data_IF_151176833566
#
_entry.id   IF_151176833566
#
_cell.length_a   1.000
_cell.length_b   1.000
_cell.length_c   1.000
_cell.angle_alpha   90.00
_cell.angle_beta   90.00
_cell.angle_gamma   90.00
#
_symmetry.space_group_name_H-M   'P 1'
#
loop_
_entity.id
_entity.type
_entity.pdbx_description
1 polymer ?
#
# COMPACT_ATOMS: atom_id res chain seq x y z
N UNK A 1 24.65 22.07 -14.60
CA UNK A 1 24.20 20.35 -14.56
C UNK A 1 23.08 20.43 -14.78
N UNK A 2 22.33 19.42 -15.73
CA UNK A 2 21.15 18.92 -15.93
C UNK A 2 20.12 18.15 -14.11
N UNK A 3 18.67 18.81 -14.01
CA UNK A 3 18.22 18.55 -13.55
C UNK A 3 18.14 16.86 -13.20
N UNK A 4 18.30 15.91 -12.12
CA UNK A 4 18.17 14.48 -12.20
C UNK A 4 16.55 14.15 -12.43
N UNK A 5 16.25 13.66 -13.31
CA UNK A 5 14.85 13.35 -13.33
C UNK A 5 14.25 11.56 -13.29
N UNK A 6 13.79 11.14 -11.99
CA UNK A 6 13.64 9.63 -11.60
C UNK A 6 12.87 9.17 -12.54
N UNK A 7 13.35 7.74 -13.03
CA UNK A 7 12.53 6.80 -14.03
C UNK A 7 11.80 5.87 -13.26
N UNK A 8 11.90 5.97 -11.81
CA UNK A 8 10.79 5.02 -11.20
C UNK A 8 11.45 3.11 -11.30
N UNK A 9 10.50 3.07 -12.25
CA UNK A 9 10.57 1.53 -12.78
C UNK A 9 10.68 1.37 -14.41
N UNK A 10 11.76 0.04 -14.98
CA UNK A 10 11.94 -0.25 -16.63
C UNK A 10 10.12 -0.75 -17.18
N UNK A 11 10.71 -0.68 -18.15
CA UNK A 11 9.53 -1.66 -19.22
C UNK A 11 8.41 -0.62 -19.95
N UNK A 12 7.87 -1.09 -20.65
CA UNK A 12 6.95 -0.13 -22.09
C UNK A 12 5.25 -1.32 -21.34
N UNK A 13 5.35 -2.28 -20.99
CA UNK A 13 4.35 -2.97 -20.64
C UNK A 13 2.92 -1.78 -19.55
N UNK A 14 2.10 -2.69 -19.77
CA UNK A 14 0.61 -1.54 -19.12
C UNK A 14 1.18 -1.72 -17.47
N UNK A 15 1.51 -3.10 -16.85
CA UNK A 15 2.08 -2.83 -15.80
C UNK A 15 3.41 -2.16 -15.09
N UNK A 16 4.32 -2.02 -16.38
CA UNK A 16 5.31 -1.34 -15.44
C UNK A 16 4.98 -0.36 -15.64
N UNK A 17 4.36 0.81 -16.84
CA UNK A 17 3.58 2.14 -17.09
C UNK A 17 3.22 2.48 -15.37
N UNK A 18 2.00 1.64 -14.94
CA UNK A 18 1.22 1.44 -13.37
C UNK A 18 2.30 1.77 -12.10
N UNK A 19 3.11 0.71 -12.50
CA UNK A 19 4.50 1.05 -11.32
C UNK A 19 5.03 2.35 -11.17
N UNK A 20 5.33 2.94 -12.18
CA UNK A 20 5.69 3.93 -12.75
C UNK A 20 4.85 5.06 -11.69
N UNK A 21 3.84 5.00 -12.32
CA UNK A 21 2.53 6.04 -11.71
C UNK A 21 2.51 5.72 -10.79
N UNK A 22 2.12 5.05 -9.92
CA UNK A 22 2.13 4.93 -8.55
C UNK A 22 3.22 5.20 -7.90
N UNK A 23 4.15 5.15 -8.13
CA UNK A 23 5.62 5.89 -7.43
C UNK A 23 5.95 7.06 -7.40
N UNK A 24 5.26 8.01 -8.82
CA UNK A 24 5.66 9.50 -9.04
C UNK A 24 4.68 9.95 -8.08
N UNK A 25 5.11 10.88 -7.46
CA UNK A 25 4.28 11.99 -5.95
C UNK A 25 3.87 12.64 -6.83
N UNK A 26 4.57 12.88 -8.37
CA UNK A 26 3.81 14.06 -9.44
C UNK A 26 2.47 13.59 -9.77
N UNK A 27 1.72 12.12 -9.80
CA UNK A 27 0.91 11.85 -10.46
C UNK A 27 0.12 12.05 -9.39
N UNK A 28 -1.36 12.38 -9.52
CA UNK A 28 -2.20 12.20 -8.65
C UNK A 28 -3.13 10.64 -9.08
N UNK A 29 -3.48 10.47 -7.62
CA UNK A 29 -3.78 8.89 -7.49
C UNK A 29 -5.67 9.35 -8.02
N UNK A 30 -6.14 8.79 -8.64
CA UNK A 30 -7.64 9.02 -8.60
C UNK A 30 -8.34 9.00 -8.10
N UNK A 31 -9.19 8.87 -7.20
CA UNK A 31 -10.12 9.19 -6.15
C UNK A 31 -11.35 8.57 -7.00
N UNK A 32 -11.90 7.27 -6.24
CA UNK A 32 -13.11 6.64 -7.02
C UNK A 32 -13.94 6.01 -5.91
N UNK A 33 -14.22 6.37 -4.84
CA UNK A 33 -14.63 6.56 -3.79
C UNK A 33 -14.23 7.72 -2.23
N UNK A 34 -15.43 7.70 -1.73
CA UNK A 34 -15.18 8.81 -0.58
C UNK A 34 -15.56 7.83 1.41
N UNK A 35 -14.89 7.15 1.56
CA UNK A 35 -15.33 6.51 3.12
C UNK A 35 -15.16 7.60 4.15
N UNK A 36 -15.91 8.10 5.14
CA UNK A 36 -15.69 8.75 5.82
C UNK A 36 -14.63 8.70 6.97
N UNK A 37 -13.67 9.94 7.37
CA UNK A 37 -12.62 9.57 7.93
C UNK A 37 -13.17 8.95 9.43
N UNK A 38 -14.17 8.78 10.12
CA UNK A 38 -14.73 7.89 11.23
C UNK A 38 -14.99 6.50 10.97
N UNK A 39 -15.23 6.15 9.58
CA UNK A 39 -15.51 4.89 8.96
C UNK A 39 -14.03 4.52 8.84
N UNK A 40 -13.26 5.09 8.58
CA UNK A 40 -11.70 4.33 7.96
C UNK A 40 -11.45 4.43 9.50
N UNK A 41 -11.57 5.04 10.28
CA UNK A 41 -11.00 4.74 12.42
C UNK A 41 -11.42 3.31 12.33
N UNK A 42 -12.78 3.35 12.18
CA UNK A 42 -13.47 1.98 12.43
C UNK A 42 -13.11 0.97 12.07
N UNK A 43 -12.46 1.24 10.53
CA UNK A 43 -12.50 -0.35 9.91
C UNK A 43 -10.54 -0.28 10.23
N UNK A 44 -9.88 0.54 10.87
CA UNK A 44 -8.86 0.33 11.46
C UNK A 44 -8.50 -0.31 12.77
N UNK A 45 -9.45 -0.23 13.53
CA UNK A 45 -9.88 -0.57 14.88
C UNK A 45 -8.83 -0.09 15.95
N UNK A 46 -8.06 1.38 15.91
CA UNK A 46 -7.23 1.52 17.21
C UNK A 46 -7.71 2.23 17.88
N UNK A 47 -8.68 3.07 17.53
CA UNK A 47 -9.10 4.00 18.58
C UNK A 47 -10.94 3.97 17.93
N UNK A 48 -11.60 5.10 18.80
CA UNK A 48 -13.11 5.52 18.78
C UNK A 48 -12.65 6.72 17.64
N UNK A 49 -14.09 7.48 16.93
CA UNK A 49 -14.04 8.68 16.47
C UNK A 49 -14.32 9.30 16.94
N UNK A 50 -13.60 10.44 17.32
CA UNK A 50 -13.66 11.25 18.17
C UNK A 50 -13.12 11.25 19.28
N UNK A 51 -12.00 10.10 19.53
CA UNK A 51 -11.22 9.52 20.88
C UNK A 51 -9.67 10.61 20.21
N UNK A 52 -9.17 10.99 21.21
CA UNK A 52 -8.43 11.66 21.43
C UNK A 52 -6.70 10.81 20.86
N UNK A 53 -6.46 11.43 19.92
CA UNK A 53 -4.74 10.21 20.14
C UNK A 53 -3.93 10.36 20.89
N UNK A 54 -3.71 9.02 21.37
CA UNK A 54 -2.64 8.92 22.39
C UNK A 54 -1.37 9.03 22.26
N UNK A 55 -0.65 9.73 23.23
CA UNK A 55 0.82 9.18 22.99
C UNK A 55 1.75 8.13 23.71
N UNK A 56 2.73 8.11 22.86
CA UNK A 56 3.75 7.28 23.51
C UNK A 56 5.51 7.77 23.80
N UNK A 57 5.04 8.83 24.17
CA UNK A 57 6.35 9.57 24.71
C UNK A 57 5.41 10.94 24.41
N UNK A 58 6.17 12.07 25.02
CA UNK A 58 5.39 13.53 25.57
C UNK A 58 6.18 14.40 23.62
N UNK A 59 5.11 15.31 23.76
CA UNK A 59 5.46 16.37 22.54
C UNK A 59 7.18 16.67 22.63
N UNK A 60 7.65 16.83 21.34
CA UNK A 60 8.91 16.59 20.86
C UNK A 60 9.69 17.87 21.54
N UNK A 61 9.02 19.41 21.59
CA UNK A 61 8.92 20.80 21.96
C UNK A 61 8.68 20.59 23.14
N UNK A 62 8.83 19.42 24.18
CA UNK A 62 9.00 19.51 25.36
C UNK A 62 10.25 18.17 25.71
N UNK A 63 10.65 18.31 24.86
CA UNK A 63 12.31 17.13 25.01
C UNK A 63 13.72 18.31 24.90
N UNK A 64 14.32 17.46 26.14
CA UNK A 64 15.43 18.15 26.51
C UNK A 64 16.78 17.61 25.78
N UNK A 65 16.59 16.83 24.15
CA UNK A 65 17.41 16.77 23.43
C UNK A 65 18.74 17.88 23.31
N UNK A 66 19.68 17.02 23.02
CA UNK A 66 21.31 17.56 22.98
C UNK A 66 20.93 18.24 21.64
N UNK A 67 22.06 19.11 21.46
CA UNK A 67 21.88 19.64 19.99
C UNK A 67 21.99 18.60 19.13
N UNK A 68 21.72 18.76 18.02
CA UNK A 68 22.20 17.39 16.66
C UNK A 68 21.67 18.62 15.50
N UNK A 69 22.56 18.90 14.76
CA UNK A 69 22.80 19.15 13.38
C UNK A 69 22.03 18.46 12.66
N UNK A 70 21.92 17.17 12.64
CA UNK A 70 21.19 16.39 11.61
C UNK A 70 19.29 16.58 12.01
N UNK A 71 19.13 16.34 13.11
CA UNK A 71 17.59 16.55 13.88
C UNK A 71 17.18 17.62 13.20
N UNK A 72 17.92 18.78 13.54
CA UNK A 72 17.28 20.34 12.94
C UNK A 72 17.37 20.43 11.31
N UNK A 73 17.47 19.51 10.74
CA UNK A 73 17.30 19.37 9.05
C UNK A 73 16.24 18.66 8.73
N UNK A 74 15.62 17.72 9.75
CA UNK A 74 14.29 16.50 9.45
C UNK A 74 13.31 17.04 10.04
N UNK A 75 12.43 17.72 9.50
CA UNK A 75 11.32 18.19 9.76
C UNK A 75 10.53 16.73 10.09
N UNK A 76 9.93 16.93 11.80
CA UNK A 76 9.23 15.51 12.06
C UNK A 76 7.69 15.76 10.95
N UNK A 77 7.50 14.43 11.34
CA UNK A 77 5.68 14.44 10.52
C UNK A 77 4.95 14.82 12.20
N UNK A 78 3.24 15.44 11.74
CA UNK A 78 2.73 16.13 12.44
C UNK A 78 2.57 14.58 13.82
N UNK A 79 2.34 13.63 13.63
CA UNK A 79 2.04 12.63 14.66
C UNK A 79 4.31 12.41 15.33
N UNK A 80 4.83 12.42 15.02
CA UNK A 80 5.83 12.98 15.65
C UNK A 80 5.76 13.88 16.26
N UNK A 81 5.32 15.17 16.07
CA UNK A 81 5.73 16.31 17.04
C UNK A 81 4.82 16.17 18.51
N UNK A 82 3.25 15.55 18.45
CA UNK A 82 2.51 15.16 19.29
C UNK A 82 3.30 13.67 20.04
N UNK A 83 3.90 13.02 19.86
CA UNK A 83 4.41 11.60 20.20
C UNK A 83 3.40 10.67 20.01
N UNK A 84 2.69 10.88 19.12
CA UNK A 84 1.34 9.47 18.57
C UNK A 84 2.19 8.31 18.78
N UNK A 85 1.09 7.49 19.24
CA UNK A 85 1.80 6.08 19.29
C UNK A 85 1.61 5.43 17.73
N UNK A 86 2.54 4.35 17.17
CA UNK A 86 3.20 3.96 15.99
C UNK A 86 2.02 3.17 15.69
N UNK A 87 0.46 2.98 14.92
CA UNK A 87 0.36 2.07 14.42
C UNK A 87 0.34 2.00 13.36
N UNK A 88 -0.51 0.57 12.81
CA UNK A 88 -0.81 -0.04 11.34
C UNK A 88 -2.07 0.00 10.25
N UNK A 89 -2.01 -0.23 9.15
CA UNK A 89 -2.73 -0.62 8.58
C UNK A 89 -2.43 -1.74 7.71
N UNK A 90 -2.91 -2.61 7.24
CA UNK A 90 -2.41 -3.74 6.62
C UNK A 90 -3.43 -3.91 5.58
N UNK A 91 -2.64 -4.35 3.87
CA UNK A 91 -3.56 -5.31 3.36
C UNK A 91 -2.95 -6.16 2.77
N UNK A 92 -4.31 -7.03 1.71
CA UNK A 92 -3.89 -8.11 1.51
C UNK A 92 -4.32 -7.85 -0.42
N UNK A 93 -3.71 -8.18 -0.84
CA UNK A 93 -4.28 -7.78 -2.79
C UNK A 93 -4.26 -9.11 -3.51
N UNK A 94 -5.11 -9.49 -4.04
CA UNK A 94 -5.28 -10.63 -4.66
C UNK A 94 -4.36 -10.68 -5.94
N UNK A 95 -3.49 -12.24 -6.18
CA UNK A 95 -3.67 -12.41 -7.26
C UNK A 95 -4.16 -12.22 -8.99
N UNK A 96 -5.36 -12.30 -8.67
CA UNK A 96 -6.36 -12.02 -9.89
C UNK A 96 -6.50 -10.30 -10.23
N UNK A 97 -5.22 -10.31 -10.86
CA UNK A 97 -5.40 -8.59 -10.90
C UNK A 97 -5.80 -7.33 -9.97
N UNK A 98 -5.80 -7.59 -8.56
CA UNK A 98 -5.84 -6.64 -7.87
C UNK A 98 -4.77 -5.26 -8.20
N UNK A 99 -5.62 -3.61 -8.02
CA UNK A 99 -4.82 -2.46 -8.26
C UNK A 99 -3.53 -2.30 -8.50
N UNK A 100 -2.76 -2.92 -7.34
CA UNK A 100 -1.54 -3.06 -7.07
C UNK A 100 -1.13 -3.97 -6.25
N UNK A 101 0.46 -4.38 -6.17
CA UNK A 101 0.73 -6.07 -5.83
C UNK A 101 1.49 -5.28 -4.61
N UNK A 102 1.89 -6.11 -3.87
CA UNK A 102 2.76 -5.82 -2.13
C UNK A 102 4.29 -4.96 -1.96
N UNK A 103 5.25 -5.57 -2.93
CA UNK A 103 6.29 -4.42 -3.03
C UNK A 103 5.66 -3.55 -3.91
N UNK A 104 4.88 -3.16 -4.84
CA UNK A 104 4.27 -2.20 -5.46
C UNK A 104 4.22 -0.99 -4.05
N UNK A 105 3.92 -1.52 -3.38
CA UNK A 105 2.64 -0.79 -2.11
C UNK A 105 3.95 -0.10 -1.48
N UNK A 106 5.11 -1.00 -1.14
CA UNK A 106 5.98 -0.65 -0.67
C UNK A 106 6.95 0.82 -1.23
N UNK A 107 7.07 0.27 -2.33
CA UNK A 107 7.91 1.20 -3.43
C UNK A 107 7.37 2.68 -3.35
N UNK A 108 5.68 2.29 -3.90
CA UNK A 108 4.72 3.59 -3.61
C UNK A 108 4.95 4.61 -2.43
N UNK A 109 4.62 3.80 -1.38
CA UNK A 109 4.98 4.19 0.06
C UNK A 109 6.41 4.82 0.47
N UNK A 110 7.58 4.64 0.62
CA UNK A 110 8.90 5.15 0.36
C UNK A 110 8.94 6.09 -0.63
N UNK A 111 8.37 6.39 -1.69
CA UNK A 111 8.08 6.93 -2.63
C UNK A 111 7.46 8.83 -2.64
N UNK A 112 6.63 8.41 -2.01
CA UNK A 112 5.08 9.71 -1.60
C UNK A 112 4.84 9.94 0.13
N UNK A 113 5.27 8.87 0.81
CA UNK A 113 4.91 9.14 2.24
C UNK A 113 6.63 9.84 2.95
N UNK A 114 6.25 10.81 4.11
CA UNK A 114 7.43 10.67 4.91
C UNK A 114 6.95 9.43 6.25
N UNK A 115 8.56 9.37 6.93
CA UNK A 115 8.54 8.57 8.16
C UNK A 115 7.74 7.22 8.17
N UNK A 116 8.06 6.70 7.28
CA UNK A 116 7.46 5.26 6.77
C UNK A 116 7.97 4.40 6.99
N UNK A 117 7.78 3.14 8.02
CA UNK A 117 7.94 1.63 7.84
C UNK A 117 7.07 0.99 7.63
N UNK A 118 7.55 0.17 6.49
CA UNK A 118 6.47 -0.79 6.13
C UNK A 118 7.46 -2.33 5.51
N UNK A 119 6.59 -3.45 5.29
CA UNK A 119 6.84 -4.97 5.30
C UNK A 119 6.63 -5.37 4.57
N UNK A 120 7.13 -6.27 3.47
CA UNK A 120 6.15 -6.66 2.39
C UNK A 120 6.24 -8.13 2.32
N UNK A 121 5.08 -9.21 2.22
CA UNK A 121 4.93 -10.19 1.86
C UNK A 121 4.37 -10.67 0.78
N UNK A 122 4.06 -11.57 0.55
CA UNK A 122 3.79 -12.31 -0.49
C UNK A 122 2.14 -12.00 -0.25
N UNK A 123 1.41 -12.53 1.23
CA UNK A 123 -0.17 -12.44 1.53
C UNK A 123 -0.63 -11.20 1.79
N UNK A 124 0.35 -10.33 2.65
CA UNK A 124 0.32 -9.12 2.77
C UNK A 124 0.87 -7.59 2.85
N UNK A 125 0.97 -6.56 3.00
CA UNK A 125 1.95 -5.74 2.94
C UNK A 125 1.26 -4.41 4.54
N UNK A 126 2.22 -4.62 4.70
CA UNK A 126 1.61 -3.33 5.44
C UNK A 126 2.60 -2.06 5.77
N UNK A 127 2.21 -1.53 6.46
CA UNK A 127 2.17 -0.05 7.08
C UNK A 127 2.59 0.78 8.68
N UNK A 128 3.48 0.69 9.24
CA UNK A 128 3.43 1.26 10.26
C UNK A 128 3.84 2.82 10.33
N UNK A 129 3.25 3.74 10.89
CA UNK A 129 4.07 5.00 10.83
C UNK A 129 2.71 6.05 12.64
N UNK A 130 2.82 6.85 12.74
CA UNK A 130 2.42 7.51 14.15
C UNK A 130 0.48 7.74 13.82
N UNK A 131 -0.22 7.53 14.56
CA UNK A 131 -1.45 6.87 14.29
C UNK A 131 -2.24 8.08 13.66
N UNK A 132 -1.96 9.68 13.71
CA UNK A 132 -2.81 10.63 12.70
C UNK A 132 -2.02 10.98 11.75
N UNK A 133 -0.84 10.46 11.47
CA UNK A 133 -0.41 10.17 10.20
C UNK A 133 -0.78 8.86 8.87
N UNK A 134 -1.28 7.87 9.59
CA UNK A 134 -1.66 6.59 9.15
C UNK A 134 -2.98 6.63 8.90
N UNK A 135 -3.76 7.79 9.54
CA UNK A 135 -5.35 7.46 9.33
C UNK A 135 -5.67 8.28 8.19
N UNK A 136 -4.12 9.55 7.66
CA UNK A 136 -4.64 10.36 6.40
C UNK A 136 -4.47 9.14 5.23
N UNK A 137 -3.26 8.63 5.14
CA UNK A 137 -2.63 7.53 4.70
C UNK A 137 -4.00 6.44 3.88
N UNK A 138 -4.25 5.81 5.17
CA UNK A 138 -5.10 5.02 5.36
C UNK A 138 -6.12 5.34 4.76
N UNK A 139 -7.18 6.58 4.80
CA UNK A 139 -8.08 7.40 3.90
C UNK A 139 -7.81 7.25 2.51
N UNK A 140 -6.50 7.96 2.45
CA UNK A 140 -6.05 8.26 0.89
C UNK A 140 -5.92 6.51 -0.03
N UNK A 141 -5.38 5.52 0.91
CA UNK A 141 -5.39 4.21 -0.03
C UNK A 141 -6.66 3.69 -0.19
N UNK A 142 -7.84 3.88 0.99
CA UNK A 142 -8.91 2.82 0.67
C UNK A 142 -9.72 3.84 -0.29
N UNK A 143 -9.88 5.28 -0.40
CA UNK A 143 -10.29 6.15 -1.14
C UNK A 143 -10.08 5.68 -2.72
N UNK A 144 -8.62 5.53 -3.28
CA UNK A 144 -8.26 5.95 -4.43
C UNK A 144 -8.24 4.62 -4.95
N UNK A 145 -7.43 4.64 -6.36
CA UNK A 145 -7.51 3.72 -7.31
C UNK A 145 -6.28 2.53 -6.86
N UNK A 146 -5.33 2.52 -5.72
CA UNK A 146 -5.16 1.09 -5.31
C UNK A 146 -5.37 0.24 -4.34
N UNK A 147 -7.00 0.78 -4.22
CA UNK A 147 -7.60 -0.04 -3.86
C UNK A 147 -9.25 -0.38 -4.05
N UNK A 148 -9.38 -2.16 -4.46
CA UNK A 148 -10.63 -2.70 -5.07
C UNK A 148 -11.04 -2.86 -3.99
N UNK A 149 -12.70 -3.13 -3.34
CA UNK A 149 -13.14 -3.63 -2.60
C UNK A 149 -13.22 -5.40 -2.75
N UNK A 150 -13.57 -5.72 -3.72
CA UNK A 150 -13.39 -7.25 -4.02
C UNK A 150 -12.16 -7.94 -3.71
N UNK A 151 -11.04 -7.60 -4.01
CA UNK A 151 -9.49 -7.67 -4.68
C UNK A 151 -8.70 -7.54 -3.32
N UNK A 152 -8.69 -6.58 -2.99
CA UNK A 152 -7.97 -5.72 -1.65
C UNK A 152 -8.79 -5.54 -0.23
N UNK A 153 -7.97 -6.15 0.25
CA UNK A 153 -8.44 -7.13 1.75
C UNK A 153 -7.88 -5.72 3.00
N UNK A 154 -8.43 -5.18 3.92
CA UNK A 154 -7.96 -4.49 4.97
C UNK A 154 -8.28 -6.06 6.09
N UNK A 155 -6.95 -6.41 6.43
CA UNK A 155 -6.65 -7.70 7.06
C UNK A 155 -5.37 -7.36 8.22
N UNK A 156 -5.52 -7.56 9.47
CA UNK A 156 -4.30 -7.52 9.83
C UNK A 156 -3.63 -8.94 10.74
N UNK A 157 -4.67 -9.74 10.76
CA UNK A 157 -4.53 -11.10 11.37
C UNK A 157 -5.50 -11.88 10.48
N UNK A 158 -5.03 -13.65 9.95
CA UNK A 158 -5.90 -14.76 9.32
C UNK A 158 -5.80 -13.68 7.93
N UNK A 159 -4.34 -13.26 7.05
CA UNK A 159 -4.43 -13.04 5.23
C UNK A 159 -4.46 -13.77 4.83
N UNK A 160 -5.05 -15.42 5.02
CA UNK A 160 -4.63 -15.86 4.23
C UNK A 160 -6.29 -15.40 2.76
N UNK A 161 -5.82 -15.84 1.39
CA UNK A 161 -6.69 -15.21 0.23
C UNK A 161 -5.88 -14.77 -1.01
N UNK A 162 -4.60 -14.00 -0.94
CA UNK A 162 -4.03 -13.28 -2.10
C UNK A 162 -4.07 -14.06 -3.22
N UNK A 163 -3.50 -15.73 -3.37
CA UNK A 163 -3.60 -16.40 -3.94
C UNK A 163 -4.73 -17.96 -4.35
N UNK A 164 -6.18 -17.48 -3.51
CA UNK A 164 -7.21 -18.04 -3.51
C UNK A 164 -8.08 -17.98 -4.77
N UNK A 165 -8.73 -18.61 -5.17
CA UNK A 165 -9.62 -18.40 -5.99
C UNK A 165 -10.50 -17.43 -5.17
N UNK A 166 -11.51 -16.62 -6.24
CA UNK A 166 -12.14 -15.51 -5.96
C UNK A 166 -13.45 -16.79 -5.81
N UNK A 167 -14.29 -16.22 -5.06
CA UNK A 167 -16.10 -16.65 -4.63
C UNK A 167 -16.71 -16.47 -5.78
N UNK A 168 -17.79 -16.98 -5.85
CA UNK A 168 -18.97 -16.43 -6.53
C UNK A 168 -19.20 -15.19 -6.52
N UNK A 169 -18.70 -14.26 -6.43
CA UNK A 169 -19.02 -12.42 -6.25
C UNK A 169 -17.78 -12.17 -6.31
N UNK A 170 -16.87 -12.99 -6.63
CA UNK A 170 -15.73 -12.36 -7.32
C UNK A 170 -14.75 -11.75 -5.87
N UNK A 171 -14.78 -12.25 -4.83
CA UNK A 171 -14.12 -11.34 -3.53
C UNK A 171 -13.48 -12.21 -3.60
N UNK A 172 -12.18 -11.70 -3.14
CA UNK A 172 -11.16 -12.50 -2.16
C UNK A 172 -11.45 -12.89 -1.06
N UNK A 173 -11.45 -14.16 -0.66
CA UNK A 173 -11.18 -15.18 0.18
C UNK A 173 -10.53 -14.45 1.90
N UNK A 174 -11.46 -14.35 2.67
CA UNK A 174 -11.49 -13.63 4.44
C UNK A 174 -11.78 -15.08 4.85
N UNK A 175 -10.88 -15.64 5.48
CA UNK A 175 -10.96 -16.29 6.56
C UNK A 175 -12.07 -16.09 7.61
N UNK A 176 -12.04 -14.29 7.99
CA UNK A 176 -12.94 -14.50 9.00
C UNK A 176 -14.12 -13.41 8.38
N UNK A 177 -14.38 -13.07 7.02
CA UNK A 177 -15.39 -12.58 6.44
C UNK A 177 -15.49 -11.17 7.10
N UNK A 178 -14.55 -10.35 7.19
CA UNK A 178 -14.41 -9.03 7.57
C UNK A 178 -15.49 -8.34 6.82
N UNK A 179 -15.22 -8.61 5.74
CA UNK A 179 -16.14 -7.77 4.41
C UNK A 179 -16.80 -8.98 4.13
N UNK A 180 -18.03 -8.25 3.49
CA UNK A 180 -19.35 -9.35 2.62
C UNK A 180 -20.02 -8.60 1.56
N UNK A 181 -20.48 -8.94 0.71
CA UNK A 181 -21.00 -8.94 -0.60
C UNK A 181 -22.38 -8.45 0.01
N UNK A 182 -23.27 -7.11 -0.49
CA UNK A 182 -24.17 -6.84 -0.22
C UNK A 182 -24.83 -6.96 -1.64
N UNK A 183 -25.55 -7.85 -1.63
CA UNK A 183 -26.57 -8.37 -2.95
C UNK A 183 -27.20 -7.14 -3.55
N UNK A 184 -28.05 -6.57 -2.75
CA UNK A 184 -29.03 -5.58 -3.00
C UNK A 184 -28.45 -4.48 -3.62
N UNK A 185 -27.28 -4.15 -2.89
CA UNK A 185 -26.09 -2.84 -3.46
C UNK A 185 -25.56 -3.12 -4.55
N UNK A 186 -25.05 -4.38 -4.28
CA UNK A 186 -24.16 -5.01 -5.78
C UNK A 186 -22.66 -4.08 -5.24
N UNK A 187 -22.57 -3.85 -3.41
CA UNK A 187 -21.56 -3.50 -2.81
C UNK A 187 -20.80 -4.16 -2.12
N UNK A 188 -19.78 -3.92 -1.62
CA UNK A 188 -18.56 -4.57 -0.56
C UNK A 188 -18.83 -3.88 0.77
N UNK A 189 -18.94 -4.40 1.83
CA UNK A 189 -19.45 -3.86 3.11
C UNK A 189 -18.00 -4.49 4.19
N UNK A 190 -17.84 -3.48 4.51
CA UNK A 190 -17.02 -4.33 6.10
C UNK A 190 -17.84 -4.48 7.35
N UNK A 191 -17.81 -5.80 7.77
CA UNK A 191 -18.84 -5.71 8.94
C UNK A 191 -17.87 -5.94 10.30
N UNK A 192 -16.62 -6.00 10.15
CA UNK A 192 -15.43 -6.19 11.40
C UNK A 192 -14.49 -5.28 11.08
N UNK A 193 -13.60 -5.16 11.84
CA UNK A 193 -12.34 -4.17 11.61
C UNK A 193 -11.53 -4.76 11.25
N UNK A 194 -10.15 -4.65 11.02
CA UNK A 194 -8.41 -5.35 10.42
C UNK A 194 -8.49 -6.75 11.45
N UNK A 195 -8.68 -6.59 12.59
CA UNK A 195 -8.38 -7.84 13.41
C UNK A 195 -9.75 -8.44 14.12
N UNK A 196 -10.55 -8.22 13.05
CA UNK A 196 -11.30 -9.23 13.10
C UNK A 196 -12.92 -8.78 14.40
N UNK A 197 -12.63 -7.63 14.89
CA UNK A 197 -13.60 -7.21 16.18
C UNK A 197 -14.71 -6.50 15.04
N UNK A 198 -16.05 -6.60 15.39
CA UNK A 198 -17.44 -6.82 14.91
C UNK A 198 -17.76 -4.90 15.02
N UNK A 199 -18.17 -4.50 13.80
CA UNK A 199 -18.23 -3.57 13.74
C UNK A 199 -19.60 -2.97 14.34
N UNK A 200 -19.53 -1.81 15.10
CA UNK A 200 -21.31 -1.20 15.35
C UNK A 200 -22.22 -1.15 14.36
N UNK A 201 -21.41 -0.83 13.35
CA UNK A 201 -22.32 -0.35 11.88
C UNK A 201 -21.32 -0.85 10.67
N UNK A 202 -22.45 -1.53 10.28
CA UNK A 202 -21.71 -1.95 8.81
C UNK A 202 -20.83 -0.59 7.78
N UNK A 203 -20.29 -1.02 7.06
CA UNK A 203 -19.40 0.48 6.75
C UNK A 203 -19.14 0.21 5.26
N UNK A 204 -20.39 0.85 4.20
CA UNK A 204 -19.69 0.43 2.54
C UNK A 204 -18.07 0.93 2.15
N UNK A 205 -17.13 0.10 1.40
CA UNK A 205 -16.61 0.55 0.68
C UNK A 205 -16.81 0.66 -0.74
N UNK A 206 -17.54 0.73 -1.08
CA UNK A 206 -18.96 1.18 -2.74
C UNK A 206 -18.15 -0.03 -3.38
N UNK A 207 -18.29 -0.37 -4.89
CA UNK A 207 -18.55 -1.12 -5.79
C UNK A 207 -17.29 -1.59 -6.34
N UNK A 208 -17.19 -2.73 -6.10
CA UNK A 208 -15.77 -3.44 -7.05
C UNK A 208 -15.91 -2.81 -8.44
N UNK A 209 -14.69 -2.61 -8.99
CA UNK A 209 -14.27 -2.59 -10.69
C UNK A 209 -14.50 -3.60 -11.40
N UNK A 210 -14.68 -3.48 -12.47
CA UNK A 210 -14.60 -4.64 -13.21
C UNK A 210 -13.44 -5.58 -13.81
N UNK A 211 -13.26 -6.12 -14.02
CA UNK A 211 -12.14 -7.27 -14.05
C UNK A 211 -11.41 -6.33 -15.25
N UNK A 212 -12.01 -5.56 -16.44
CA UNK A 212 -11.51 -5.17 -17.53
C UNK A 212 -10.77 -4.12 -17.09
N UNK A 213 -11.82 -3.02 -16.43
CA UNK A 213 -10.51 -2.57 -15.52
C UNK A 213 -9.80 -2.49 -14.55
N UNK A 214 -9.95 -3.46 -13.75
CA UNK A 214 -8.95 -4.29 -13.08
C UNK A 214 -7.44 -4.36 -14.00
N UNK A 215 -7.70 -5.26 -15.17
CA UNK A 215 -6.72 -5.71 -16.04
C UNK A 215 -5.84 -4.38 -17.27
N UNK A 216 -6.49 -3.16 -16.87
CA UNK A 216 -6.15 -1.73 -17.31
C UNK A 216 -4.69 -1.33 -16.16
N UNK A 217 -5.15 -1.44 -14.95
CA UNK A 217 -4.50 -0.69 -13.82
C UNK A 217 -3.84 -1.22 -13.00
N UNK A 218 -3.69 -2.87 -12.74
CA UNK A 218 -3.04 -3.88 -12.19
C UNK A 218 -1.72 -3.44 -12.48
N UNK A 219 -0.71 -3.61 -11.21
CA UNK A 219 0.50 -3.93 -11.38
C UNK A 219 1.17 -5.37 -11.71
N UNK A 220 0.52 -6.29 -11.65
CA UNK A 220 0.68 -7.44 -11.65
C UNK A 220 0.93 -8.09 -13.01
N UNK A 221 2.07 -9.00 -13.45
CA UNK A 221 2.15 -9.52 -14.35
C UNK A 221 1.78 -10.77 -14.88
N UNK A 222 0.96 -11.42 -15.29
CA UNK A 222 0.22 -12.78 -15.69
C UNK A 222 -0.02 -12.97 -16.56
N UNK A 223 0.25 -14.74 -17.42
CA UNK A 223 -0.07 -15.16 -18.60
C UNK A 223 -1.50 -15.19 -19.00
N UNK A 224 -2.54 -14.81 -18.59
CA UNK A 224 -4.21 -14.39 -18.59
C UNK A 224 -4.37 -12.64 -18.33
N UNK A 225 -2.91 -12.17 -18.56
CA UNK A 225 -2.69 -10.56 -18.76
C UNK A 225 -1.70 -10.07 -19.80
N UNK A 226 -0.96 -9.59 -18.76
CA UNK A 226 0.25 -8.80 -19.90
C UNK A 226 1.28 -9.86 -18.75
N UNK A 227 2.08 -10.93 -19.45
CA UNK A 227 3.56 -11.59 -19.34
C UNK A 227 4.26 -11.28 -19.06
N UNK A 228 5.01 -11.18 -17.99
CA UNK A 228 6.31 -10.66 -17.47
C UNK A 228 7.31 -10.97 -19.10
N UNK A 229 7.19 -12.23 -19.83
CA UNK A 229 8.16 -12.53 -20.81
C UNK A 229 8.27 -11.28 -21.99
N UNK A 230 6.87 -10.95 -21.98
CA UNK A 230 6.82 -10.15 -23.06
C UNK A 230 7.15 -9.14 -22.97
N UNK A 231 7.55 -8.34 -21.77
CA UNK A 231 8.37 -7.22 -21.07
C UNK A 231 9.70 -7.48 -21.37
N UNK A 232 10.65 -7.38 -22.27
CA UNK A 232 12.07 -7.50 -22.71
C UNK A 232 12.71 -6.67 -21.92
N UNK A 233 12.26 -5.70 -21.19
CA UNK A 233 13.31 -4.01 -20.83
C UNK A 233 13.26 -4.70 -19.32
N UNK A 234 11.91 -5.14 -19.01
CA UNK A 234 12.20 -5.44 -17.35
C UNK A 234 12.56 -6.74 -17.09
N UNK A 235 12.67 -7.79 -17.67
CA UNK A 235 13.39 -8.67 -17.87
C UNK A 235 14.81 -8.85 -17.83
N UNK A 236 15.40 -7.90 -18.77
CA UNK A 236 16.42 -7.50 -18.94
C UNK A 236 17.20 -6.47 -17.89
N UNK A 237 16.52 -5.73 -17.39
CA UNK A 237 16.65 -5.07 -16.22
C UNK A 237 17.27 -5.83 -14.71
N UNK A 238 16.21 -7.14 -14.77
CA UNK A 238 16.53 -8.15 -13.49
C UNK A 238 17.24 -8.49 -13.28
N UNK A 239 17.88 -9.65 -15.05
CA UNK A 239 18.97 -9.85 -15.19
C UNK A 239 19.95 -8.93 -15.02
N UNK A 240 20.83 -7.90 -15.59
CA UNK A 240 21.41 -6.90 -15.50
C UNK A 240 21.80 -6.70 -14.01
N UNK A 241 20.73 -6.56 -13.16
CA UNK A 241 21.11 -6.17 -12.05
C UNK A 241 21.43 -7.74 -11.06
N UNK A 242 20.81 -8.77 -11.05
CA UNK A 242 21.56 -9.88 -11.02
C UNK A 242 22.81 -10.07 -11.07
N UNK A 243 23.14 -10.02 -12.43
CA UNK A 243 24.59 -9.86 -12.90
C UNK A 243 25.83 -8.63 -12.08
N UNK A 244 25.12 -7.59 -12.12
CA UNK A 244 26.30 -6.24 -11.63
C UNK A 244 26.47 -6.93 -10.31
N UNK A 245 25.30 -7.74 -9.07
CA UNK A 245 25.51 -7.66 -7.75
C UNK A 245 26.62 -9.26 -7.79
N UNK A 246 25.99 -10.07 -8.70
CA UNK A 246 27.52 -11.02 -8.81
C UNK A 246 28.79 -11.07 -9.02
N UNK A 247 29.04 -10.33 -9.59
CA UNK A 247 30.49 -9.63 -10.48
C UNK A 247 30.68 -9.02 -9.59
N UNK A 248 30.50 -7.70 -8.88
CA UNK A 248 30.71 -6.54 -7.56
C UNK A 248 30.69 -7.19 -6.43
N UNK A 249 30.31 -8.35 -6.31
CA UNK A 249 30.42 -9.27 -5.04
C UNK A 249 31.60 -9.90 -5.31
N UNK A 250 32.11 -10.72 -6.55
CA UNK A 250 33.21 -10.99 -7.08
C UNK A 250 34.82 -10.30 -6.61
N UNK A 251 34.79 -9.50 -7.60
CA UNK A 251 35.48 -8.48 -8.02
C UNK A 251 35.27 -7.17 -8.08
N UNK A 252 34.79 -6.10 -7.13
CA UNK A 252 34.17 -4.79 -7.74
C UNK A 252 35.02 -3.79 -8.60
N UNK A 253 36.58 -4.22 -7.98
CA UNK A 253 36.98 -3.53 -8.91
C UNK A 253 37.09 -3.45 -10.73
N UNK A 254 36.89 -5.22 -10.89
CA UNK A 254 36.35 -5.14 -12.33
C UNK A 254 35.21 -5.04 -13.49
N UNK A 255 34.18 -4.32 -12.45
CA UNK A 255 33.15 -4.21 -12.81
C UNK A 255 33.10 -3.13 -13.47
N UNK A 256 32.14 -2.84 -14.73
CA UNK A 256 32.33 -1.79 -15.89
C UNK A 256 30.24 -1.87 -15.93
N UNK A 257 30.01 -1.22 -14.86
CA UNK A 257 28.33 -0.61 -15.41
C UNK A 257 27.93 -0.29 -16.72
N UNK A 258 27.46 -0.95 -17.48
CA UNK A 258 27.38 -0.95 -18.92
C UNK A 258 25.62 -0.74 -19.20
#
# INVERSE_FOLDING_TARGET
>A
MAAYKRQFYPGSSSPAKNRRRYMDPKVKLKKLRDVSMDDVVRIMGHRNPGEDYKSMHPPIIEGKEPDCPIRKLVVPTEGAKHGDRVRYIQFTDSVYFAPISPYQRAWMYLSRYRGIDTGTLSGRQIIEVRERDLEVIAKEMIDNETFDPALTGVRGATVHGHACRLDENGLMFDGWQRYVWDDKKKEVVYVKDQVAIPLDRRISVGKPASMSELKKRTTIFRADGVDMRDDKEVTKYGLRIHYLRTMGGYQPFNVKGE
#
